data_IF_918011202046
#
_entry.id   IF_918011202046
#
_cell.length_a   1.000
_cell.length_b   1.000
_cell.length_c   1.000
_cell.angle_alpha   90.00
_cell.angle_beta   90.00
_cell.angle_gamma   90.00
#
_symmetry.space_group_name_H-M   'P 1'
#
loop_
_entity.id
_entity.type
_entity.pdbx_description
1 polymer ?
#
# COMPACT_ATOMS: atom_id res chain seq x y z
N UNK A 1 6.10 34.63 -12.15
CA UNK A 1 5.18 34.02 -10.81
C UNK A 1 4.31 33.18 -11.08
N UNK A 2 3.63 33.15 -13.05
CA UNK A 2 2.42 32.45 -13.24
C UNK A 2 3.06 30.70 -13.72
N UNK A 3 4.23 30.69 -13.91
CA UNK A 3 5.10 29.55 -14.33
C UNK A 3 4.93 28.30 -13.23
N UNK A 4 5.32 29.21 -12.15
CA UNK A 4 5.00 28.23 -11.12
C UNK A 4 3.90 26.86 -10.04
N UNK A 5 2.58 27.51 -10.89
CA UNK A 5 1.17 27.87 -10.88
C UNK A 5 0.66 26.28 -11.51
N UNK A 6 1.48 26.71 -12.82
CA UNK A 6 0.38 25.54 -13.67
C UNK A 6 1.21 23.46 -13.00
N UNK A 7 2.40 24.13 -12.62
CA UNK A 7 2.95 22.88 -11.81
C UNK A 7 1.89 21.75 -11.43
N UNK A 8 1.60 22.08 -10.12
CA UNK A 8 1.18 22.30 -8.61
C UNK A 8 -0.06 21.03 -9.19
N UNK A 9 -1.24 21.39 -9.72
CA UNK A 9 -2.24 20.10 -9.99
C UNK A 9 -1.61 19.24 -10.80
N UNK A 10 -0.80 19.34 -11.46
CA UNK A 10 -0.08 18.01 -12.65
C UNK A 10 0.63 17.12 -11.33
N UNK A 11 1.20 18.00 -10.46
CA UNK A 11 2.07 17.16 -9.27
C UNK A 11 1.01 16.70 -8.54
N UNK A 12 0.10 17.41 -8.16
CA UNK A 12 -1.11 16.50 -7.42
C UNK A 12 -1.41 15.11 -7.91
N UNK A 13 -1.79 15.35 -9.15
CA UNK A 13 -2.43 14.08 -10.00
C UNK A 13 -1.66 13.05 -10.20
N UNK A 14 -0.03 13.26 -10.61
CA UNK A 14 0.56 12.49 -10.34
C UNK A 14 0.95 11.75 -9.13
N UNK A 15 0.64 12.51 -7.86
CA UNK A 15 1.09 12.05 -6.68
C UNK A 15 -0.66 11.26 -6.30
N UNK A 16 -1.67 11.49 -7.08
CA UNK A 16 -2.93 10.77 -6.78
C UNK A 16 -2.61 9.16 -7.31
N UNK A 17 -2.17 9.18 -8.91
CA UNK A 17 -1.71 7.89 -9.50
C UNK A 17 -0.71 7.31 -8.63
N UNK A 18 0.55 7.45 -8.23
CA UNK A 18 0.88 6.86 -7.38
C UNK A 18 0.32 6.18 -6.13
N UNK A 19 -0.20 6.75 -5.27
CA UNK A 19 -0.94 6.36 -4.13
C UNK A 19 -1.77 5.52 -4.75
N UNK A 20 -2.61 5.34 -5.73
CA UNK A 20 -3.65 4.71 -6.25
C UNK A 20 -2.48 3.36 -6.61
N UNK A 21 -1.79 3.44 -7.33
CA UNK A 21 -0.50 2.12 -7.30
C UNK A 21 -0.64 1.28 -6.29
N UNK A 22 0.11 2.53 -5.39
CA UNK A 22 0.48 1.94 -4.20
C UNK A 22 -0.55 1.09 -3.65
N UNK A 23 -2.03 1.77 -3.32
CA UNK A 23 -2.91 0.75 -2.74
C UNK A 23 -3.07 -0.38 -3.49
N UNK A 24 -3.42 -0.62 -4.66
CA UNK A 24 -2.55 -1.45 -5.64
C UNK A 24 -2.17 -2.79 -5.22
N UNK A 25 -1.13 -2.03 -4.87
CA UNK A 25 0.35 -3.02 -4.47
C UNK A 25 0.09 -4.05 -3.33
N UNK A 26 -0.54 -2.81 -2.26
CA UNK A 26 -0.53 -3.31 -0.85
C UNK A 26 -1.84 -4.80 -1.30
N UNK A 27 -3.06 -4.13 -1.94
CA UNK A 27 -3.77 -5.26 -2.16
C UNK A 27 -3.44 -7.09 -2.64
N UNK A 28 -2.43 -6.39 -3.53
CA UNK A 28 -2.00 -7.59 -4.01
C UNK A 28 -1.21 -8.38 -3.39
N UNK A 29 -0.60 -8.06 -2.58
CA UNK A 29 0.55 -8.49 -1.68
C UNK A 29 -0.20 -8.72 -0.55
N UNK A 30 -1.64 -8.27 -0.45
CA UNK A 30 -1.91 -9.35 1.25
C UNK A 30 -2.41 -10.70 0.22
N UNK A 31 -3.40 -10.79 -0.63
CA UNK A 31 -3.82 -11.78 -1.17
C UNK A 31 -2.85 -12.66 -1.39
N UNK A 32 -1.69 -12.23 -1.80
CA UNK A 32 -0.18 -13.47 -1.88
C UNK A 32 0.32 -13.51 -0.41
N UNK A 33 -0.20 -12.77 0.60
CA UNK A 33 0.28 -13.20 1.97
C UNK A 33 -0.48 -14.35 2.06
N UNK A 34 -1.76 -13.52 1.87
CA UNK A 34 -2.85 -14.76 2.43
C UNK A 34 -2.91 -16.58 1.51
N UNK A 35 -2.53 -16.25 0.82
CA UNK A 35 -2.32 -17.79 -0.19
C UNK A 35 -1.05 -18.55 0.12
N UNK A 36 0.17 -17.67 0.99
CA UNK A 36 0.99 -18.36 1.34
C UNK A 36 0.66 -18.65 2.63
N UNK A 37 0.11 -18.18 3.58
CA UNK A 37 -0.34 -18.55 4.90
C UNK A 37 -1.50 -19.94 4.73
N UNK A 38 -1.89 -19.91 3.70
CA UNK A 38 -2.96 -20.97 3.53
C UNK A 38 -1.87 -21.90 2.82
N UNK A 39 -1.26 -22.26 2.16
CA UNK A 39 -0.50 -22.93 1.65
C UNK A 39 0.26 -23.56 3.06
N UNK A 40 0.92 -22.44 3.74
CA UNK A 40 1.56 -23.18 5.13
C UNK A 40 0.66 -24.18 5.58
N UNK A 41 -0.44 -23.85 5.94
CA UNK A 41 -1.52 -24.72 6.78
C UNK A 41 -1.64 -26.13 6.30
N UNK A 42 -2.08 -25.75 4.73
CA UNK A 42 -1.97 -27.46 4.22
C UNK A 42 -0.77 -28.32 4.09
N UNK A 43 0.68 -27.45 3.99
CA UNK A 43 1.71 -28.19 4.35
C UNK A 43 1.66 -29.28 5.30
N UNK A 44 1.70 -27.97 6.47
CA UNK A 44 1.00 -28.69 8.29
C UNK A 44 0.75 -29.67 8.61
N UNK A 45 -0.54 -29.72 8.26
CA UNK A 45 -1.93 -30.99 8.14
C UNK A 45 -1.73 -32.21 7.50
N UNK A 46 -0.86 -31.83 6.18
CA UNK A 46 -0.35 -32.83 5.73
C UNK A 46 0.64 -33.63 6.40
N UNK A 47 1.57 -32.76 6.76
CA UNK A 47 2.89 -33.45 7.60
C UNK A 47 2.23 -34.78 9.20
N UNK A 48 0.89 -33.63 9.71
CA UNK A 48 0.63 -34.52 10.76
C UNK A 48 -0.27 -35.03 10.56
N UNK A 49 -1.20 -35.74 9.44
CA UNK A 49 -1.64 -36.80 8.60
C UNK A 49 -0.37 -37.81 8.43
N UNK A 50 0.18 -37.33 7.93
CA UNK A 50 1.44 -38.49 7.51
C UNK A 50 2.11 -39.13 8.65
N UNK A 51 2.01 -38.65 9.89
CA UNK A 51 3.22 -38.77 11.25
C UNK A 51 2.29 -39.16 11.81
N UNK A 52 0.42 -39.29 11.53
CA UNK A 52 -0.12 -40.27 12.18
C UNK A 52 -0.57 -41.78 11.46
N UNK A 53 -0.34 -41.67 10.31
CA UNK A 53 -0.31 -43.15 9.77
C UNK A 53 1.02 -43.91 9.91
N UNK A 54 2.07 -43.22 10.50
CA UNK A 54 3.43 -43.80 10.68
C UNK A 54 3.06 -45.15 11.91
N UNK A 55 1.96 -45.24 12.11
CA UNK A 55 1.78 -45.78 13.26
C UNK A 55 1.61 -47.63 12.78
N UNK A 56 1.23 -47.43 11.94
CA UNK A 56 0.52 -48.79 10.68
C UNK A 56 1.75 -49.06 9.74
N UNK A 57 2.92 -49.31 9.85
CA UNK A 57 4.13 -49.54 9.25
C UNK A 57 4.50 -50.79 9.60
N UNK A 58 4.04 -52.37 8.77
CA UNK A 58 4.12 -53.36 9.04
C UNK A 58 5.55 -54.08 9.06
N UNK A 59 6.62 -53.89 7.91
CA UNK A 59 7.37 -54.23 7.35
C UNK A 59 8.59 -53.07 7.62
N UNK A 60 10.12 -53.05 7.56
CA UNK A 60 11.45 -52.51 7.09
C UNK A 60 11.60 -51.78 5.88
N UNK A 61 10.74 -51.80 4.95
CA UNK A 61 10.90 -51.10 3.74
C UNK A 61 9.64 -50.14 3.43
N UNK A 62 8.28 -50.20 3.73
CA UNK A 62 7.25 -49.17 4.51
C UNK A 62 7.57 -48.51 5.76
N UNK A 63 8.27 -48.86 6.47
CA UNK A 63 9.33 -48.10 7.01
C UNK A 63 9.93 -46.46 6.88
N UNK A 64 10.63 -47.68 5.92
CA UNK A 64 11.93 -46.42 5.18
C UNK A 64 11.25 -45.58 4.31
N UNK A 65 10.22 -46.26 3.67
CA UNK A 65 9.33 -45.19 2.76
C UNK A 65 8.45 -43.86 3.43
N UNK A 66 7.76 -44.37 4.85
CA UNK A 66 7.51 -43.44 5.35
C UNK A 66 8.36 -42.43 5.89
N UNK A 67 9.68 -43.01 6.57
CA UNK A 67 10.45 -42.06 7.11
C UNK A 67 10.98 -40.85 5.93
N UNK A 68 10.67 -41.36 4.90
CA UNK A 68 11.31 -40.66 3.69
C UNK A 68 9.94 -39.55 3.00
N UNK A 69 8.98 -39.89 3.47
CA UNK A 69 8.01 -38.69 2.66
C UNK A 69 7.52 -38.00 4.59
N UNK A 70 8.09 -37.78 5.51
CA UNK A 70 7.86 -37.56 6.68
C UNK A 70 9.54 -36.27 6.20
N UNK A 71 10.20 -36.66 5.95
CA UNK A 71 11.65 -35.74 5.86
C UNK A 71 11.04 -35.03 4.60
N UNK A 72 10.69 -35.48 3.39
CA UNK A 72 9.68 -34.62 2.53
C UNK A 72 8.83 -33.83 2.93
N UNK A 73 7.84 -33.87 3.41
CA UNK A 73 6.35 -33.30 4.59
C UNK A 73 7.00 -32.02 5.36
N UNK A 74 8.59 -32.46 6.21
CA UNK A 74 8.81 -31.35 6.79
C UNK A 74 9.47 -30.33 5.82
N UNK A 75 10.30 -30.80 5.06
CA UNK A 75 11.14 -30.30 4.06
C UNK A 75 10.41 -28.76 3.18
N UNK A 76 8.79 -29.53 3.08
CA UNK A 76 7.75 -29.20 2.22
C UNK A 76 6.71 -27.59 3.59
N UNK A 77 6.95 -27.88 4.76
CA UNK A 77 6.18 -27.38 5.70
C UNK A 77 7.67 -26.01 5.90
N UNK A 78 8.72 -26.22 5.67
CA UNK A 78 9.92 -25.52 6.01
C UNK A 78 9.89 -23.87 4.68
N UNK A 79 9.94 -25.22 3.75
CA UNK A 79 10.24 -24.18 2.68
C UNK A 79 8.63 -23.02 2.39
N UNK A 80 7.54 -23.52 2.37
CA UNK A 80 6.05 -22.92 2.87
C UNK A 80 6.24 -21.85 4.44
N UNK A 81 6.66 -22.01 4.93
CA UNK A 81 7.17 -21.17 6.48
C UNK A 81 7.74 -19.84 5.44
N UNK A 82 8.79 -20.56 5.17
CA UNK A 82 10.22 -19.11 4.62
C UNK A 82 9.17 -18.05 3.42
N UNK A 83 8.43 -19.03 2.50
CA UNK A 83 7.52 -18.38 1.49
C UNK A 83 6.12 -17.05 2.35
N UNK A 84 6.18 -17.75 2.83
CA UNK A 84 4.68 -16.92 4.20
C UNK A 84 5.80 -15.76 4.87
N UNK A 85 6.79 -16.01 5.47
CA UNK A 85 7.63 -15.07 5.87
C UNK A 85 8.06 -13.77 4.34
N UNK A 86 8.43 -14.63 3.74
CA UNK A 86 8.79 -13.55 2.55
C UNK A 86 7.13 -11.89 2.24
N UNK A 87 6.28 -13.22 1.57
CA UNK A 87 5.21 -12.17 1.59
C UNK A 87 4.77 -11.47 2.66
N UNK A 88 4.83 -11.47 3.67
CA UNK A 88 4.96 -11.17 5.01
C UNK A 88 5.83 -9.35 4.58
N UNK A 89 6.97 -10.19 4.48
CA UNK A 89 7.80 -8.75 4.08
C UNK A 89 7.82 -8.09 3.22
N UNK A 90 7.28 -8.73 2.18
CA UNK A 90 7.06 -7.75 0.84
C UNK A 90 5.27 -6.79 1.12
N UNK A 91 4.85 -6.85 1.90
CA UNK A 91 3.32 -6.47 2.40
C UNK A 91 4.06 -5.33 3.08
N UNK A 92 4.78 -5.71 3.80
CA UNK A 92 5.09 -4.29 4.40
C UNK A 92 5.99 -3.50 4.12
N UNK A 93 6.67 -3.88 3.12
CA UNK A 93 7.30 -2.68 2.08
C UNK A 93 6.12 -2.14 1.67
N UNK A 94 5.20 -2.67 0.91
CA UNK A 94 4.23 -1.66 0.21
C UNK A 94 3.56 -0.93 0.94
N UNK A 95 3.49 -1.36 2.04
CA UNK A 95 2.24 -0.63 3.02
C UNK A 95 3.51 0.39 3.25
N UNK A 96 4.61 0.54 3.48
CA UNK A 96 5.60 1.75 3.52
C UNK A 96 5.64 2.51 2.13
N UNK A 97 5.30 2.10 1.10
CA UNK A 97 5.71 2.83 0.12
C UNK A 97 4.06 3.17 0.00
N UNK A 98 2.81 3.09 0.36
CA UNK A 98 2.00 3.30 0.45
C UNK A 98 1.86 4.80 1.40
N UNK A 99 2.64 4.56 2.26
CA UNK A 99 2.47 5.49 3.56
C UNK A 99 3.09 6.56 2.80
N UNK A 100 4.41 6.13 2.56
CA UNK A 100 5.31 7.74 1.76
C UNK A 100 4.23 8.07 0.35
N UNK A 101 3.68 7.94 -0.15
CA UNK A 101 2.64 8.25 -1.38
C UNK A 101 1.72 8.91 -0.88
N UNK A 102 0.62 8.84 0.20
CA UNK A 102 0.06 9.21 0.87
C UNK A 102 0.37 10.91 1.45
N UNK A 103 1.83 11.21 2.14
CA UNK A 103 2.47 11.69 2.64
C UNK A 103 2.89 12.78 2.26
N UNK A 104 3.12 11.93 0.62
CA UNK A 104 3.51 12.93 -0.54
C UNK A 104 2.49 13.95 -1.01
N UNK A 105 0.99 13.24 -1.22
CA UNK A 105 0.19 13.65 -2.39
C UNK A 105 -0.08 14.63 -0.76
N UNK A 106 -0.67 14.48 0.35
CA UNK A 106 -1.12 15.54 1.56
C UNK A 106 -0.27 16.52 1.51
N UNK A 107 1.13 16.49 1.35
CA UNK A 107 1.96 17.51 1.45
C UNK A 107 1.47 18.76 0.17
N UNK A 108 1.38 18.32 -0.88
CA UNK A 108 0.63 18.69 -2.33
C UNK A 108 -0.38 19.05 -2.14
N UNK A 109 -1.79 18.28 -1.83
CA UNK A 109 -2.69 19.39 -1.00
C UNK A 109 -2.78 20.34 -0.25
N UNK A 110 -1.70 20.39 1.03
CA UNK A 110 -2.01 21.52 1.64
C UNK A 110 -1.19 22.33 1.24
N UNK A 111 -0.18 22.64 0.06
CA UNK A 111 0.09 23.67 -0.63
C UNK A 111 -0.67 23.89 -1.42
N UNK A 112 -1.48 23.02 -2.83
CA UNK A 112 -2.72 23.24 -3.39
C UNK A 112 -3.21 24.59 -2.48
N UNK A 113 -4.08 24.30 -1.39
CA UNK A 113 -4.78 24.67 -0.45
C UNK A 113 -4.56 25.84 -0.29
N UNK A 114 -3.41 25.84 0.40
CA UNK A 114 -2.60 27.39 0.88
C UNK A 114 -2.63 28.46 -0.32
N UNK A 115 -2.72 27.98 -1.55
CA UNK A 115 -2.21 28.68 -2.30
C UNK A 115 -3.31 29.55 -2.98
N UNK A 116 -4.49 28.25 -3.09
CA UNK A 116 -5.98 28.64 -3.08
C UNK A 116 -6.77 30.14 -2.22
N UNK A 117 -6.10 29.42 -0.86
CA UNK A 117 -6.41 30.72 0.11
C UNK A 117 -5.94 31.98 -0.11
N UNK A 118 -4.65 32.07 -0.35
CA UNK A 118 -3.76 33.12 -1.13
C UNK A 118 -4.36 33.85 -2.09
N UNK A 119 -5.07 33.36 -2.87
CA UNK A 119 -5.64 34.15 -3.96
C UNK A 119 -6.55 34.52 -3.93
N UNK A 120 -7.54 34.13 -2.63
CA UNK A 120 -9.05 34.34 -2.65
C UNK A 120 -8.96 35.60 -1.66
N UNK A 121 -8.10 36.00 -0.72
CA UNK A 121 -7.53 36.75 -0.41
C UNK A 121 -7.38 38.08 -0.95
N UNK A 122 -6.51 37.86 -2.30
CA UNK A 122 -5.89 38.79 -2.90
C UNK A 122 -6.99 39.21 -3.96
N UNK A 123 -8.10 37.84 -4.20
CA UNK A 123 -8.94 38.50 -4.94
C UNK A 123 -10.40 39.35 -4.51
N UNK A 124 -10.37 39.11 -2.92
CA UNK A 124 -11.40 40.04 -2.37
C UNK A 124 -10.54 41.24 -2.21
N UNK A 125 -9.63 41.51 -1.95
CA UNK A 125 -8.47 42.48 -1.72
C UNK A 125 -9.05 43.53 -2.63
N UNK A 126 -9.02 42.85 -4.05
CA UNK A 126 -8.96 43.59 -5.60
C UNK A 126 -10.21 44.20 -5.64
N UNK A 127 -11.63 43.51 -5.54
CA UNK A 127 -12.84 43.48 -5.20
C UNK A 127 -12.98 45.24 -4.25
N UNK A 128 -12.64 44.64 -3.16
CA UNK A 128 -12.81 46.08 -2.37
C UNK A 128 -12.19 47.12 -2.79
N UNK A 129 -10.96 47.93 -3.12
CA UNK A 129 -10.37 48.20 -3.85
C UNK A 129 -11.22 49.05 -5.16
N UNK A 130 -11.89 47.87 -5.59
CA UNK A 130 -12.57 48.42 -7.17
C UNK A 130 -13.98 49.40 -6.44
N UNK A 131 -14.24 48.29 -5.05
CA UNK A 131 -15.38 49.36 -4.59
C UNK A 131 -14.89 50.70 -4.38
N UNK A 132 -14.20 50.67 -3.14
CA UNK A 132 -13.81 51.91 -3.41
C UNK A 132 -13.69 52.91 -3.64
N UNK A 133 -13.08 52.72 -5.05
CA UNK A 133 -12.36 53.50 -6.28
C UNK A 133 -14.29 53.85 -6.55
N UNK A 134 -15.00 53.36 -6.96
CA UNK A 134 -16.29 53.72 -7.50
C UNK A 134 -16.91 54.68 -6.32
N UNK A 135 -16.85 54.55 -4.89
CA UNK A 135 -17.59 55.04 -3.85
C UNK A 135 -16.75 56.41 -4.10
N UNK A 136 -15.43 56.64 -4.31
CA UNK A 136 -14.82 58.20 -4.25
C UNK A 136 -15.12 58.75 -5.83
N UNK A 137 -15.47 58.25 -6.43
CA UNK A 137 -15.14 59.22 -7.95
C UNK A 137 -16.88 59.41 -8.04
N UNK A 138 -18.14 58.95 -7.05
CA UNK A 138 -19.29 59.42 -6.87
C UNK A 138 -19.45 60.06 -5.98
N UNK A 139 -18.38 60.67 -5.22
CA UNK A 139 -18.44 61.92 -4.26
C UNK A 139 -18.35 63.32 -4.88
N UNK A 140 -19.89 63.84 -5.38
CA UNK A 140 -19.65 65.34 -6.09
C UNK A 140 -18.95 66.09 -5.16
N UNK A 141 -18.28 66.98 -5.80
CA UNK A 141 -17.54 68.10 -5.27
C UNK A 141 -18.54 69.43 -4.94
#
# INVERSE_FOLDING_TARGET
MTKRRLGLPRLLTRAQIREDTAHREVADRERSRAAHDEAYVVQLEALRNARDQQSNAVDASSFQRQRSQLAAGARAVDEAAEAALAAEHELRIAQMRLFETARERKTLQRLEDRDRAVLAVLASRASQRALDDLVVRKRPT
#
